data_IF_368609193444
#
_entry.id   IF_368609193444
#
_cell.length_a   1.000
_cell.length_b   1.000
_cell.length_c   1.000
_cell.angle_alpha   90.00
_cell.angle_beta   90.00
_cell.angle_gamma   90.00
#
_symmetry.space_group_name_H-M   'P 1'
#
loop_
_entity.id
_entity.type
_entity.pdbx_description
1 polymer ?
#
# COMPACT_ATOMS: atom_id res chain seq x y z
N UNK A 1 12.90 -20.11 14.61
CA UNK A 1 11.92 -19.02 13.69
C UNK A 1 11.74 -17.58 14.08
N UNK A 2 12.91 -17.33 14.75
CA UNK A 2 13.03 -15.24 15.33
C UNK A 2 14.00 -14.69 13.98
N UNK A 3 14.56 -15.62 13.14
CA UNK A 3 15.40 -15.00 12.06
C UNK A 3 14.05 -14.85 10.51
N UNK A 4 12.97 -15.07 10.42
CA UNK A 4 12.14 -14.65 9.33
C UNK A 4 11.44 -12.97 9.24
N UNK A 5 11.54 -12.87 10.13
CA UNK A 5 10.74 -11.34 10.52
C UNK A 5 11.74 -10.46 10.47
N UNK A 6 12.96 -10.54 11.02
CA UNK A 6 13.76 -9.35 11.03
C UNK A 6 14.44 -8.90 9.50
N UNK A 7 14.93 -10.50 8.65
CA UNK A 7 14.80 -10.62 7.21
C UNK A 7 13.68 -9.82 6.23
N UNK A 8 12.49 -9.59 6.86
CA UNK A 8 11.29 -8.58 5.75
C UNK A 8 11.62 -7.31 6.31
N UNK A 9 11.66 -6.80 7.50
CA UNK A 9 11.62 -5.40 7.73
C UNK A 9 13.02 -4.91 7.10
N UNK A 10 14.29 -5.80 7.14
CA UNK A 10 15.22 -5.11 6.50
C UNK A 10 15.30 -5.26 4.83
N UNK A 11 14.67 -6.02 4.16
CA UNK A 11 14.37 -6.10 2.81
C UNK A 11 13.73 -4.97 2.57
N UNK A 12 12.51 -4.37 3.65
CA UNK A 12 11.67 -3.33 3.26
C UNK A 12 12.44 -2.27 3.46
N UNK A 13 12.97 -2.05 4.01
CA UNK A 13 14.16 -0.78 4.15
C UNK A 13 14.85 -0.85 3.17
N UNK A 14 15.45 -1.41 2.78
CA UNK A 14 16.50 -1.87 1.55
C UNK A 14 15.24 -1.34 0.69
N UNK A 15 14.10 -1.92 0.49
CA UNK A 15 13.72 -1.28 -0.59
C UNK A 15 13.40 -0.31 -1.04
N UNK A 16 12.56 0.21 0.58
CA UNK A 16 12.81 1.66 0.00
C UNK A 16 13.96 2.99 0.04
N UNK A 17 15.14 1.99 0.28
CA UNK A 17 16.58 2.48 0.03
C UNK A 17 16.53 2.68 -1.05
N UNK A 18 16.37 1.62 -1.77
CA UNK A 18 16.39 1.51 -3.43
C UNK A 18 15.24 2.59 -4.07
N UNK A 19 14.26 2.20 -3.99
CA UNK A 19 13.55 3.48 -4.38
C UNK A 19 13.92 5.11 -4.18
N UNK A 20 14.46 5.15 -3.16
CA UNK A 20 14.88 7.09 -2.93
C UNK A 20 16.36 6.77 -3.50
N UNK A 21 17.01 5.71 -3.52
CA UNK A 21 18.28 5.59 -4.68
C UNK A 21 18.01 6.05 -5.77
N UNK A 22 17.07 5.54 -6.41
CA UNK A 22 16.63 5.73 -7.50
C UNK A 22 16.08 6.56 -7.90
N UNK A 23 15.29 7.79 -6.89
CA UNK A 23 15.00 8.99 -7.17
C UNK A 23 16.13 10.07 -6.80
N UNK A 24 17.50 9.32 -6.29
CA UNK A 24 18.68 10.40 -6.14
C UNK A 24 19.83 10.21 -7.57
N UNK A 25 19.24 8.90 -7.87
CA UNK A 25 20.09 7.78 -9.45
C UNK A 25 19.16 8.48 -10.50
N UNK A 26 17.88 9.62 -10.45
CA UNK A 26 17.27 10.51 -11.69
C UNK A 26 18.56 11.48 -12.28
N UNK A 27 19.43 10.85 -12.72
CA UNK A 27 20.22 11.17 -14.14
C UNK A 27 19.62 12.50 -14.66
N UNK A 28 19.71 13.90 -14.73
CA UNK A 28 18.96 14.80 -15.24
C UNK A 28 18.67 13.98 -17.21
N UNK A 29 17.73 14.23 -17.34
CA UNK A 29 17.67 13.31 -18.62
C UNK A 29 17.40 15.13 -19.60
N UNK A 30 18.82 14.92 -20.12
CA UNK A 30 18.98 15.93 -21.29
C UNK A 30 17.48 15.23 -22.36
N UNK A 31 16.59 16.17 -22.92
CA UNK A 31 16.32 15.76 -23.95
C UNK A 31 17.51 16.09 -25.06
N UNK A 32 17.78 15.31 -25.46
CA UNK A 32 19.46 14.77 -25.88
C UNK A 32 19.81 16.29 -26.76
N UNK A 33 20.72 16.61 -26.49
CA UNK A 33 21.15 17.93 -27.65
C UNK A 33 21.39 17.12 -29.26
N UNK A 34 21.43 15.76 -28.78
CA UNK A 34 21.50 15.08 -30.51
C UNK A 34 20.34 15.27 -31.25
N UNK A 35 19.19 15.22 -30.92
CA UNK A 35 17.40 15.59 -31.67
C UNK A 35 17.59 16.83 -31.92
N UNK A 36 17.90 17.91 -30.81
CA UNK A 36 17.77 19.36 -31.33
C UNK A 36 18.95 19.42 -33.14
N UNK A 37 19.74 18.97 -32.31
CA UNK A 37 21.47 18.28 -33.61
C UNK A 37 20.47 18.13 -34.96
N UNK A 38 20.05 16.45 -34.64
CA UNK A 38 19.26 16.31 -35.90
C UNK A 38 18.76 16.71 -36.75
N UNK A 39 17.14 17.69 -36.03
CA UNK A 39 16.00 17.99 -36.65
C UNK A 39 16.58 19.59 -37.04
N UNK A 40 17.66 20.68 -36.49
CA UNK A 40 18.10 21.59 -36.57
C UNK A 40 17.58 22.59 -36.07
N UNK A 41 16.42 22.33 -35.20
CA UNK A 41 15.47 23.41 -34.85
C UNK A 41 15.81 23.54 -33.39
N UNK A 42 15.45 24.87 -33.19
CA UNK A 42 15.73 25.14 -31.49
C UNK A 42 14.42 24.58 -30.70
N UNK A 43 14.52 24.46 -29.58
CA UNK A 43 13.65 24.02 -28.39
C UNK A 43 12.51 24.72 -28.83
N UNK A 44 12.64 25.92 -28.41
CA UNK A 44 11.05 27.03 -28.74
C UNK A 44 10.19 26.50 -29.89
N UNK A 45 10.82 25.57 -31.00
CA UNK A 45 9.84 25.15 -31.72
C UNK A 45 8.91 24.14 -31.32
N UNK A 46 9.41 23.24 -30.66
CA UNK A 46 8.40 22.17 -29.80
C UNK A 46 7.84 22.66 -28.50
N UNK A 47 8.21 23.05 -27.54
CA UNK A 47 8.40 23.98 -26.37
C UNK A 47 8.51 25.79 -26.05
N UNK A 48 7.22 25.70 -25.51
CA UNK A 48 6.90 27.28 -25.13
C UNK A 48 7.63 27.62 -24.49
N UNK A 49 7.92 27.18 -23.17
CA UNK A 49 9.26 27.62 -22.50
C UNK A 49 10.63 26.61 -22.67
N UNK A 50 11.17 27.34 -22.40
CA UNK A 50 12.73 26.45 -23.03
C UNK A 50 14.03 26.22 -21.93
N UNK A 51 13.24 26.51 -21.06
CA UNK A 51 13.76 25.81 -19.51
C UNK A 51 13.63 24.03 -18.73
N UNK A 52 12.23 24.27 -19.76
CA UNK A 52 12.10 22.80 -19.13
C UNK A 52 10.87 22.40 -19.73
N UNK A 53 10.73 21.07 -20.43
CA UNK A 53 9.42 20.18 -20.85
C UNK A 53 8.37 20.54 -20.61
N UNK A 54 7.33 22.03 -20.99
CA UNK A 54 6.43 22.15 -20.43
C UNK A 54 5.32 22.30 -21.30
N UNK A 55 4.50 23.67 -21.43
CA UNK A 55 3.56 23.29 -22.46
C UNK A 55 4.12 23.34 -23.46
N UNK A 56 3.77 22.14 -25.16
CA UNK A 56 4.12 22.10 -26.05
C UNK A 56 3.86 23.43 -26.67
N UNK A 57 3.99 23.76 -28.05
CA UNK A 57 3.41 24.34 -29.13
C UNK A 57 2.47 23.62 -29.90
N UNK A 58 1.70 23.95 -30.82
CA UNK A 58 1.12 22.59 -31.95
C UNK A 58 1.84 22.60 -32.86
N UNK A 59 3.13 22.73 -32.99
CA UNK A 59 4.43 21.64 -33.51
C UNK A 59 5.07 20.59 -32.80
N UNK A 60 4.95 20.88 -31.06
CA UNK A 60 5.44 20.14 -30.79
C UNK A 60 4.18 18.93 -30.48
N UNK A 61 2.48 19.38 -29.95
CA UNK A 61 1.97 18.69 -30.15
C UNK A 61 2.04 18.15 -31.09
N UNK A 62 2.00 18.34 -32.20
CA UNK A 62 1.70 17.78 -33.71
C UNK A 62 2.68 16.38 -33.59
N UNK A 63 4.00 16.91 -33.33
CA UNK A 63 5.14 16.05 -33.22
C UNK A 63 5.30 14.63 -32.04
N UNK A 64 4.55 14.90 -30.66
CA UNK A 64 4.17 14.04 -29.93
C UNK A 64 3.02 13.73 -30.26
N UNK A 65 2.18 13.65 -30.82
CA UNK A 65 0.70 12.93 -31.56
C UNK A 65 0.94 11.59 -32.83
N UNK A 66 2.18 12.70 -33.66
CA UNK A 66 2.23 11.76 -34.74
C UNK A 66 3.47 10.60 -34.41
N UNK A 67 3.85 10.47 -33.46
CA UNK A 67 4.60 9.08 -33.17
C UNK A 67 6.10 9.75 -33.15
N UNK A 68 6.42 10.65 -32.61
CA UNK A 68 8.08 11.35 -32.66
C UNK A 68 8.82 11.08 -34.08
N UNK A 69 8.28 11.77 -35.17
CA UNK A 69 8.46 11.51 -36.41
C UNK A 69 8.67 13.27 -36.69
N UNK A 70 9.80 13.09 -36.81
CA UNK A 70 10.31 14.88 -37.74
C UNK A 70 10.31 14.92 -39.18
N UNK A 71 9.62 15.60 -39.74
CA UNK A 71 8.74 17.07 -39.37
C UNK A 71 7.07 16.20 -39.39
N UNK A 72 6.51 16.50 -38.30
CA UNK A 72 5.12 16.56 -38.45
C UNK A 72 4.24 16.73 -39.50
N UNK A 73 3.42 15.65 -39.56
CA UNK A 73 2.51 15.98 -40.71
C UNK A 73 1.55 17.38 -40.47
N UNK A 74 1.38 18.21 -41.50
CA UNK A 74 0.74 19.41 -41.67
C UNK A 74 -0.57 19.73 -41.14
N UNK A 75 -1.39 18.60 -41.64
CA UNK A 75 -2.48 18.02 -40.82
C UNK A 75 -2.62 18.09 -39.75
N UNK A 76 -1.55 17.79 -39.28
CA UNK A 76 -1.84 17.77 -37.26
C UNK A 76 -1.57 18.59 -36.53
N UNK A 77 -0.69 20.15 -37.24
CA UNK A 77 -0.40 20.86 -36.60
C UNK A 77 -1.29 21.68 -36.07
N UNK A 78 -1.77 22.09 -34.68
CA UNK A 78 -3.13 22.81 -35.14
C UNK A 78 -4.34 22.53 -34.65
N UNK A 79 -4.12 20.75 -34.97
CA UNK A 79 -5.59 19.88 -35.41
C UNK A 79 -6.78 20.11 -33.82
N UNK A 80 -7.82 20.88 -34.32
CA UNK A 80 -8.71 20.86 -32.89
C UNK A 80 -9.18 19.71 -32.15
N UNK A 81 -8.59 19.01 -31.28
CA UNK A 81 -9.57 17.92 -30.12
C UNK A 81 -10.59 18.17 -30.34
N UNK A 82 -11.29 17.41 -30.30
CA UNK A 82 -12.92 17.67 -30.15
C UNK A 82 -13.34 17.89 -29.15
N UNK A 83 -14.11 18.44 -28.91
CA UNK A 83 -14.58 19.07 -27.57
C UNK A 83 -15.16 18.38 -26.48
N UNK A 84 -15.52 17.18 -27.49
CA UNK A 84 -15.98 15.52 -26.22
C UNK A 84 -14.62 15.14 -25.62
N UNK A 85 -13.52 15.28 -26.50
CA UNK A 85 -12.01 14.44 -26.22
C UNK A 85 -11.49 15.24 -24.65
N UNK A 86 -11.66 16.84 -24.99
CA UNK A 86 -11.29 17.73 -24.10
C UNK A 86 -12.03 17.72 -22.58
N UNK A 87 -13.67 17.41 -22.75
CA UNK A 87 -14.46 17.67 -21.85
C UNK A 87 -13.93 16.33 -21.05
N UNK A 88 -13.61 14.70 -21.49
CA UNK A 88 -13.43 13.69 -21.43
C UNK A 88 -11.99 13.50 -20.43
N UNK A 89 -11.12 14.27 -21.15
CA UNK A 89 -9.89 14.53 -20.50
C UNK A 89 -9.79 15.47 -19.09
N UNK A 90 -10.63 15.87 -19.27
CA UNK A 90 -11.15 17.46 -17.94
C UNK A 90 -11.64 16.19 -16.67
N UNK A 91 -12.68 15.76 -17.30
CA UNK A 91 -13.27 14.15 -16.22
C UNK A 91 -12.72 13.46 -15.77
N UNK A 92 -11.61 12.75 -16.89
CA UNK A 92 -11.00 11.80 -15.95
C UNK A 92 -9.69 12.45 -14.92
N UNK A 93 -9.00 13.18 -15.25
CA UNK A 93 -8.31 14.31 -14.62
C UNK A 93 -9.05 14.91 -13.32
N UNK A 94 -10.32 14.90 -13.16
CA UNK A 94 -10.71 15.69 -12.20
C UNK A 94 -11.06 14.50 -11.30
N UNK A 95 -11.33 13.19 -12.12
CA UNK A 95 -11.87 11.69 -10.59
C UNK A 95 -10.36 11.61 -10.70
N UNK A 96 -9.27 11.60 -11.08
CA UNK A 96 -7.94 11.08 -11.09
C UNK A 96 -7.81 12.76 -9.10
N UNK A 97 -8.01 13.63 -9.81
CA UNK A 97 -7.47 14.69 -8.64
C UNK A 97 -8.37 14.25 -7.00
N UNK A 98 -9.72 14.19 -7.54
CA UNK A 98 -10.70 14.17 -6.41
C UNK A 98 -9.57 12.44 -5.43
N UNK A 99 -10.53 11.21 -6.33
CA UNK A 99 -9.43 10.00 -5.46
C UNK A 99 -7.97 10.16 -4.96
N UNK A 100 -7.17 11.07 -5.58
CA UNK A 100 -5.89 11.17 -4.74
C UNK A 100 -6.08 11.61 -3.44
N UNK A 101 -6.66 13.14 -3.77
CA UNK A 101 -7.38 14.30 -2.47
C UNK A 101 -7.31 13.32 -1.21
N UNK A 102 -9.05 12.19 -1.57
CA UNK A 102 -9.78 11.81 -0.65
C UNK A 102 -8.33 10.51 0.12
N UNK A 103 -7.74 9.62 -0.99
CA UNK A 103 -6.66 8.79 -0.82
C UNK A 103 -5.18 8.96 0.59
N UNK A 104 -4.86 10.00 0.35
CA UNK A 104 -3.86 10.95 1.01
C UNK A 104 -4.66 11.42 1.95
N UNK A 105 -5.55 11.95 1.82
CA UNK A 105 -6.37 12.47 3.39
C UNK A 105 -6.84 11.66 4.14
N UNK A 106 -7.23 10.39 3.75
CA UNK A 106 -6.99 9.31 4.49
C UNK A 106 -6.25 8.62 5.37
N UNK A 107 -5.07 8.61 4.10
CA UNK A 107 -4.03 8.32 5.24
C UNK A 107 -3.23 9.11 6.27
N UNK A 108 -3.17 10.30 5.69
CA UNK A 108 -3.21 11.43 6.64
C UNK A 108 -4.13 11.49 8.11
N UNK A 109 -4.92 11.29 7.81
CA UNK A 109 -5.84 11.51 9.16
C UNK A 109 -6.22 10.20 9.61
N UNK A 110 -5.68 8.61 9.34
CA UNK A 110 -5.46 7.59 10.03
C UNK A 110 -4.25 7.52 10.80
N UNK A 111 -3.42 8.42 9.86
CA UNK A 111 -1.54 8.07 10.71
C UNK A 111 -1.32 9.35 11.79
N UNK A 112 -2.00 10.41 12.16
CA UNK A 112 -1.57 11.78 12.25
C UNK A 112 -2.63 12.25 13.15
N UNK A 113 -3.96 11.89 13.00
CA UNK A 113 -5.13 12.25 13.42
C UNK A 113 -5.73 10.95 14.67
N UNK A 114 -5.42 10.04 13.53
CA UNK A 114 -6.10 8.57 14.71
C UNK A 114 -5.33 7.93 15.22
N UNK A 115 -3.86 7.87 14.95
CA UNK A 115 -2.78 8.16 15.25
C UNK A 115 -2.93 5.79 14.89
N UNK A 116 -1.61 5.76 14.96
CA UNK A 116 -1.89 4.00 14.78
C UNK A 116 -1.93 3.39 15.99
N UNK A 117 -1.88 3.77 17.08
CA UNK A 117 -2.94 3.31 18.26
C UNK A 117 -4.15 2.84 18.21
N UNK A 118 -4.79 3.81 17.85
CA UNK A 118 -5.99 3.26 17.25
C UNK A 118 -6.21 2.04 16.41
N UNK A 119 -5.44 2.09 15.58
CA UNK A 119 -5.79 0.72 14.82
C UNK A 119 -5.61 -0.56 15.58
N UNK A 120 -5.31 -0.41 16.80
CA UNK A 120 -5.27 -1.47 17.34
C UNK A 120 -7.25 -2.09 17.81
N UNK A 121 -7.89 -1.18 17.42
CA UNK A 121 -9.62 -1.22 17.69
C UNK A 121 -10.04 -1.91 16.67
N UNK A 122 -8.95 -1.75 15.40
CA UNK A 122 -9.36 -1.84 14.01
C UNK A 122 -9.97 -0.47 13.27
N UNK A 123 -9.69 -0.33 12.10
CA UNK A 123 -10.13 1.09 11.07
C UNK A 123 -11.59 1.12 11.06
N UNK A 124 -12.08 2.29 11.29
CA UNK A 124 -13.52 2.50 10.90
C UNK A 124 -14.04 2.12 9.38
N UNK A 125 -14.57 1.71 9.05
CA UNK A 125 -15.60 0.94 7.85
C UNK A 125 -15.31 1.97 6.63
N UNK A 126 -15.90 3.27 7.31
CA UNK A 126 -15.87 4.37 6.02
C UNK A 126 -14.54 4.69 5.64
N UNK A 127 -13.34 4.93 6.28
CA UNK A 127 -12.77 5.66 5.55
C UNK A 127 -11.59 4.11 5.35
N UNK A 128 -12.02 3.40 5.30
CA UNK A 128 -11.50 1.84 4.74
C UNK A 128 -11.94 1.90 3.01
N UNK A 129 -13.51 2.09 3.04
CA UNK A 129 -14.57 1.86 1.54
C UNK A 129 -13.70 3.34 1.16
N UNK A 130 -13.19 4.79 1.54
CA UNK A 130 -12.98 5.87 1.03
C UNK A 130 -11.60 5.13 0.49
N UNK A 131 -10.61 4.61 1.22
CA UNK A 131 -9.35 4.39 1.01
C UNK A 131 -9.27 3.69 -0.27
N UNK A 132 -10.34 2.72 0.22
CA UNK A 132 -9.97 1.52 -1.07
C UNK A 132 -10.57 1.58 -2.57
N UNK A 133 -11.67 2.74 -2.59
CA UNK A 133 -12.22 3.02 -3.36
C UNK A 133 -11.35 4.31 -4.65
N UNK A 134 -10.56 4.90 -3.30
CA UNK A 134 -9.95 5.58 -3.95
C UNK A 134 -8.75 5.09 -5.19
N UNK A 135 -7.98 4.10 -4.58
CA UNK A 135 -7.27 3.20 -4.67
C UNK A 135 -7.42 2.46 -6.12
N UNK A 136 -9.12 2.28 -6.67
CA UNK A 136 -9.45 1.61 -7.87
C UNK A 136 -9.41 2.79 -8.38
N UNK A 137 -10.20 3.84 -8.55
CA UNK A 137 -10.12 5.25 -9.03
C UNK A 137 -8.38 5.52 -9.68
N UNK A 138 -7.96 5.40 -8.73
CA UNK A 138 -7.10 5.98 -9.22
C UNK A 138 -5.45 4.82 -10.21
N UNK A 139 -6.01 4.11 -9.94
CA UNK A 139 -5.36 2.60 -10.62
C UNK A 139 -5.84 2.94 -12.11
N UNK A 140 -7.03 2.74 -12.23
CA UNK A 140 -7.84 3.33 -13.71
C UNK A 140 -7.64 4.23 -14.26
N UNK A 141 -7.85 5.37 -13.58
CA UNK A 141 -7.92 6.55 -14.01
C UNK A 141 -5.96 7.04 -14.22
N UNK A 142 -4.91 6.93 -13.71
CA UNK A 142 -4.35 6.95 -13.86
C UNK A 142 -3.33 5.52 -15.04
N UNK A 143 -3.84 4.90 -15.41
CA UNK A 143 -3.57 4.16 -16.58
C UNK A 143 -3.84 4.84 -17.76
N UNK A 144 -5.09 5.42 -17.32
CA UNK A 144 -5.85 5.62 -18.81
C UNK A 144 -5.01 7.16 -19.52
N UNK A 145 -4.93 8.01 -18.01
CA UNK A 145 -4.08 8.81 -18.25
C UNK A 145 -2.78 9.32 -18.83
N UNK A 146 -2.19 7.68 -18.45
CA UNK A 146 -0.52 7.85 -18.94
C UNK A 146 -0.75 7.26 -19.94
N UNK A 147 -1.64 6.77 -20.63
CA UNK A 147 -1.24 5.76 -21.71
C UNK A 147 -1.95 7.42 -22.67
N UNK A 148 -2.70 8.39 -22.15
CA UNK A 148 -2.58 9.30 -23.36
C UNK A 148 -1.74 10.49 -23.09
N UNK A 149 -0.65 10.30 -22.07
CA UNK A 149 -0.13 11.12 -22.22
C UNK A 149 1.38 10.26 -22.67
N UNK A 150 1.66 9.26 -22.91
CA UNK A 150 2.31 8.60 -23.40
C UNK A 150 2.81 7.67 -24.70
N UNK A 151 2.46 8.22 -25.78
CA UNK A 151 2.30 6.95 -26.45
C UNK A 151 3.19 5.62 -27.12
N UNK A 152 4.16 5.99 -27.10
CA UNK A 152 5.53 4.83 -26.93
C UNK A 152 5.65 4.65 -25.43
N UNK A 153 6.22 3.20 -25.67
CA UNK A 153 6.81 2.81 -24.00
C UNK A 153 8.34 3.36 -23.38
N UNK A 154 8.90 3.50 -24.51
CA UNK A 154 10.19 4.03 -24.35
C UNK A 154 10.24 5.39 -24.02
N UNK A 155 9.15 6.50 -23.95
CA UNK A 155 9.14 7.65 -23.51
C UNK A 155 9.39 7.71 -22.34
N UNK A 156 8.88 7.01 -21.18
CA UNK A 156 8.62 6.73 -20.14
C UNK A 156 9.85 6.68 -19.59
N UNK A 157 11.08 5.73 -19.97
CA UNK A 157 12.45 5.72 -19.55
C UNK A 157 12.87 6.70 -19.84
N UNK A 158 12.96 7.11 -21.47
CA UNK A 158 13.81 8.47 -21.64
C UNK A 158 13.51 9.74 -21.34
N UNK A 159 12.77 9.63 -21.19
CA UNK A 159 12.22 11.60 -20.16
C UNK A 159 12.22 11.41 -19.00
N UNK A 160 12.65 12.55 -18.16
CA UNK A 160 12.70 13.09 -16.84
C UNK A 160 11.42 12.83 -16.33
N UNK A 161 10.40 13.41 -17.16
CA UNK A 161 8.99 13.11 -16.53
C UNK A 161 8.72 11.65 -16.77
N UNK A 162 8.84 10.86 -17.19
CA UNK A 162 8.78 9.58 -17.32
C UNK A 162 9.00 9.14 -15.97
N UNK A 163 10.90 8.85 -16.03
CA UNK A 163 11.43 8.71 -15.10
C UNK A 163 10.68 8.74 -13.81
N UNK A 164 10.17 10.15 -13.34
CA UNK A 164 8.99 10.29 -12.03
C UNK A 164 7.58 9.74 -12.15
N UNK A 165 7.01 9.52 -13.57
CA UNK A 165 5.94 9.17 -13.61
C UNK A 165 6.05 7.20 -12.87
N UNK A 166 6.91 6.96 -13.08
CA UNK A 166 7.14 5.48 -13.04
C UNK A 166 7.53 5.47 -11.45
N UNK A 167 8.43 6.46 -10.73
CA UNK A 167 8.45 6.44 -9.39
C UNK A 167 7.19 6.59 -8.89
N UNK A 168 6.32 7.41 -8.85
CA UNK A 168 5.18 7.36 -8.72
C UNK A 168 4.02 6.65 -8.64
N UNK A 169 4.21 5.63 -9.83
CA UNK A 169 3.85 4.27 -10.00
C UNK A 169 4.53 3.27 -8.89
N UNK A 170 5.51 3.30 -8.62
CA UNK A 170 6.75 2.14 -7.92
C UNK A 170 5.71 2.56 -6.35
N UNK A 171 5.90 3.86 -5.79
CA UNK A 171 5.50 4.36 -4.83
C UNK A 171 3.81 3.74 -4.37
N UNK A 172 3.68 4.27 -5.38
CA UNK A 172 1.93 4.44 -5.55
C UNK A 172 1.29 2.50 -5.28
N UNK A 173 2.13 1.24 -6.48
CA UNK A 173 1.91 0.19 -6.27
C UNK A 173 2.47 -0.53 -4.85
N UNK A 174 3.09 0.03 -4.06
CA UNK A 174 3.95 0.06 -2.95
C UNK A 174 2.52 0.06 -1.67
N UNK A 175 2.08 1.27 -2.06
CA UNK A 175 0.82 1.26 -0.64
C UNK A 175 -0.04 0.72 -1.05
N UNK A 176 -0.27 0.14 -2.01
CA UNK A 176 -1.66 -0.62 -2.35
C UNK A 176 -1.38 -2.15 -1.78
N UNK A 177 -0.28 -2.63 -2.17
CA UNK A 177 0.92 -3.99 -2.04
C UNK A 177 0.68 -3.97 -0.58
N UNK A 178 1.35 -2.81 0.46
CA UNK A 178 0.88 -2.71 1.87
C UNK A 178 -0.21 -2.64 1.99
N UNK A 179 -1.73 -1.86 1.42
CA UNK A 179 -2.88 -2.06 1.98
C UNK A 179 -3.65 -3.43 2.07
N UNK A 180 -3.10 -4.34 0.81
CA UNK A 180 -3.63 -5.60 0.39
C UNK A 180 -2.91 -6.78 2.17
N UNK A 181 -1.89 -6.88 1.88
CA UNK A 181 -1.08 -7.22 3.47
C UNK A 181 -1.58 -7.24 4.39
N UNK A 182 -2.04 -5.13 4.73
CA UNK A 182 -2.64 -5.18 6.74
C UNK A 182 -3.67 -5.63 5.97
N UNK A 183 -4.58 -5.49 5.48
CA UNK A 183 -6.14 -6.11 5.31
C UNK A 183 -6.08 -7.33 5.05
N UNK A 184 -5.44 -8.10 4.72
CA UNK A 184 -5.65 -9.58 4.00
C UNK A 184 -4.79 -10.33 4.85
N UNK A 185 -4.22 -10.32 5.53
CA UNK A 185 -2.88 -10.78 6.54
C UNK A 185 -2.82 -10.29 7.88
N UNK A 186 -2.39 -9.25 7.55
CA UNK A 186 -2.36 -8.40 9.22
C UNK A 186 -3.43 -8.33 9.97
N UNK A 187 -4.48 -7.95 9.56
CA UNK A 187 -5.50 -7.64 10.18
C UNK A 187 -6.41 -8.74 10.08
N UNK A 188 -6.26 -9.56 9.72
CA UNK A 188 -7.30 -11.15 10.60
C UNK A 188 -6.18 -11.50 11.56
N UNK A 189 -4.74 -11.93 11.18
CA UNK A 189 -4.02 -12.10 12.94
C UNK A 189 -4.23 -11.27 13.71
N UNK A 190 -4.37 -9.93 13.62
CA UNK A 190 -4.43 -9.43 14.74
C UNK A 190 -5.93 -9.24 15.28
N UNK A 191 -7.17 -9.36 14.50
CA UNK A 191 -8.66 -9.71 15.06
C UNK A 191 -8.29 -11.05 16.10
N UNK A 192 -7.72 -12.14 15.49
CA UNK A 192 -7.47 -13.30 16.21
C UNK A 192 -6.80 -13.27 17.46
N UNK A 193 -5.69 -12.33 17.73
CA UNK A 193 -5.28 -12.09 18.96
C UNK A 193 -6.29 -11.03 19.76
N UNK A 194 -7.25 -10.35 19.10
CA UNK A 194 -8.11 -9.03 20.11
C UNK A 194 -8.95 -9.49 20.13
N UNK A 195 -9.67 -10.79 19.54
CA UNK A 195 -10.83 -11.23 19.55
C UNK A 195 -10.30 -12.35 21.25
N UNK A 196 -11.56 -11.68 22.24
CA UNK A 196 -11.07 -11.98 23.90
C UNK A 196 -10.92 -13.48 23.67
N UNK A 197 -10.23 -14.35 24.26
CA UNK A 197 -9.67 -15.89 23.99
C UNK A 197 -10.51 -16.89 24.46
N UNK A 198 -12.10 -16.13 24.86
CA UNK A 198 -13.29 -17.21 25.08
C UNK A 198 -13.62 -17.28 23.81
N UNK A 199 -13.93 -16.54 22.83
CA UNK A 199 -13.81 -16.47 20.92
C UNK A 199 -13.29 -17.25 20.57
N UNK A 200 -11.82 -18.09 20.61
CA UNK A 200 -11.18 -19.05 20.32
C UNK A 200 -11.70 -20.33 20.83
N UNK A 201 -13.28 -20.61 20.53
CA UNK A 201 -13.87 -21.55 21.04
C UNK A 201 -13.60 -23.01 20.17
N UNK A 202 -12.53 -22.89 19.21
CA UNK A 202 -12.48 -24.20 18.35
C UNK A 202 -13.52 -24.54 17.25
N UNK A 203 -14.52 -23.47 17.42
CA UNK A 203 -15.86 -24.42 16.52
C UNK A 203 -15.42 -23.01 15.19
N UNK A 204 -16.47 -23.65 14.27
CA UNK A 204 -15.77 -22.99 12.50
C UNK A 204 -14.25 -22.75 12.12
N UNK A 205 -13.42 -23.30 12.64
CA UNK A 205 -12.02 -23.23 12.34
C UNK A 205 -11.23 -22.56 13.09
N UNK A 206 -12.17 -21.73 13.84
CA UNK A 206 -11.18 -21.17 15.28
C UNK A 206 -10.33 -22.22 15.65
N UNK A 207 -9.56 -21.19 16.34
CA UNK A 207 -8.50 -21.92 17.59
C UNK A 207 -9.39 -22.30 18.54
N UNK A 208 -8.47 -23.46 19.19
CA UNK A 208 -9.38 -23.95 20.34
C UNK A 208 -8.10 -23.47 22.17
N UNK A 209 -8.81 -22.33 22.39
CA UNK A 209 -8.19 -22.22 23.67
C UNK A 209 -8.41 -22.30 24.99
N UNK A 210 -8.16 -22.53 25.89
CA UNK A 210 -8.69 -22.70 27.77
C UNK A 210 -7.97 -21.93 28.54
N UNK A 211 -8.35 -21.05 29.47
CA UNK A 211 -7.86 -20.29 30.05
C UNK A 211 -7.46 -21.29 31.34
N UNK A 212 -5.83 -21.69 32.11
CA UNK A 212 -5.72 -22.51 33.19
C UNK A 212 -4.77 -21.06 34.07
N UNK A 213 -5.58 -21.17 34.98
CA UNK A 213 -4.90 -20.17 36.39
C UNK A 213 -4.77 -18.54 35.38
N UNK A 214 -3.71 -17.90 35.47
CA UNK A 214 -2.42 -16.85 35.09
C UNK A 214 -2.69 -17.45 33.50
N UNK A 215 -3.13 -18.45 32.86
CA UNK A 215 -2.02 -18.60 31.80
C UNK A 215 -3.41 -18.73 30.97
N UNK A 216 -3.16 -18.88 29.35
CA UNK A 216 -3.79 -19.45 28.04
C UNK A 216 -3.15 -20.34 27.21
N UNK A 217 -3.93 -21.41 27.12
CA UNK A 217 -2.98 -22.92 26.37
C UNK A 217 -3.94 -22.77 24.69
N UNK A 218 -3.52 -22.92 23.93
CA UNK A 218 -3.56 -23.33 22.91
C UNK A 218 -4.00 -24.90 22.46
N UNK A 219 -4.51 -25.62 22.37
CA UNK A 219 -5.50 -26.57 22.39
C UNK A 219 -5.72 -27.30 20.98
N UNK A 220 -5.46 -26.12 19.88
CA UNK A 220 -5.75 -26.68 18.78
C UNK A 220 -5.61 -27.62 17.85
N UNK A 221 -4.05 -28.45 17.99
CA UNK A 221 -3.75 -29.09 17.25
C UNK A 221 -4.48 -30.78 18.22
N UNK A 222 -4.49 -30.66 19.52
CA UNK A 222 -5.48 -32.26 20.49
C UNK A 222 -6.27 -32.18 19.77
N UNK A 223 -5.70 -33.75 19.36
CA UNK A 223 -7.07 -34.73 19.08
C UNK A 223 -8.06 -34.62 20.39
N UNK A 224 -8.16 -34.66 21.48
CA UNK A 224 -8.83 -34.56 22.57
C UNK A 224 -10.03 -32.75 22.76
N UNK A 225 -9.25 -32.09 21.81
CA UNK A 225 -10.77 -30.51 21.62
C UNK A 225 -10.83 -30.76 20.45
N UNK A 226 -11.44 -31.25 19.61
CA UNK A 226 -11.79 -31.35 18.36
C UNK A 226 -13.13 -30.48 18.24
N UNK A 227 -13.00 -29.37 17.60
CA UNK A 227 -14.11 -28.69 17.24
C UNK A 227 -14.77 -27.85 18.09
N UNK A 228 -13.32 -27.91 19.36
CA UNK A 228 -13.50 -26.98 20.84
C UNK A 228 -13.81 -28.04 21.68
N UNK A 229 -14.47 -28.80 22.05
CA UNK A 229 -15.01 -29.76 22.71
C UNK A 229 -14.57 -30.69 23.21
N UNK A 230 -14.41 -30.91 24.38
CA UNK A 230 -13.73 -31.68 25.39
C UNK A 230 -14.55 -32.94 25.89
N UNK A 231 -14.55 -33.97 25.25
CA UNK A 231 -15.45 -35.48 25.84
C UNK A 231 -16.87 -34.64 26.13
N UNK A 232 -17.40 -33.49 25.42
CA UNK A 232 -18.72 -33.16 25.49
C UNK A 232 -19.18 -32.41 27.03
N UNK A 233 -18.22 -32.76 27.78
CA UNK A 233 -17.92 -31.64 28.95
C UNK A 233 -17.40 -30.51 29.14
N UNK A 234 -16.78 -30.17 28.30
CA UNK A 234 -15.68 -29.05 28.58
C UNK A 234 -16.06 -28.13 27.43
N UNK A 235 -15.65 -26.57 27.01
CA UNK A 235 -15.80 -25.90 25.96
C UNK A 235 -14.58 -24.98 25.96
N UNK A 236 -13.84 -25.21 24.93
CA UNK A 236 -13.23 -23.85 24.33
C UNK A 236 -13.78 -22.46 24.20
N UNK A 237 -12.31 -21.97 25.27
CA UNK A 237 -13.03 -20.44 25.66
C UNK A 237 -13.97 -20.41 27.23
N UNK A 238 -13.09 -21.29 27.80
CA UNK A 238 -13.73 -21.09 29.17
C UNK A 238 -12.11 -21.24 29.99
N UNK A 239 -12.73 -21.00 31.36
CA UNK A 239 -11.87 -20.96 32.29
C UNK A 239 -11.81 -22.11 33.07
N UNK A 240 -10.51 -23.20 32.83
CA UNK A 240 -10.26 -24.68 33.11
C UNK A 240 -9.87 -24.59 34.62
N UNK A 241 -9.50 -23.49 35.19
CA UNK A 241 -8.96 -23.71 36.19
C UNK A 241 -9.47 -24.57 37.87
N UNK A 242 -10.38 -24.27 37.73
CA UNK A 242 -11.75 -25.23 38.41
C UNK A 242 -11.97 -26.44 37.96
N UNK A 243 -12.20 -26.57 36.95
CA UNK A 243 -12.77 -27.77 36.51
C UNK A 243 -11.41 -28.56 35.96
N UNK A 244 -10.19 -28.26 35.92
CA UNK A 244 -9.05 -29.41 36.24
C UNK A 244 -8.71 -29.56 37.47
N UNK A 245 -9.04 -29.26 38.22
CA UNK A 245 -9.15 -29.65 40.28
C UNK A 245 -9.49 -31.19 39.93
N UNK A 246 -10.70 -31.07 39.34
CA UNK A 246 -11.85 -32.38 39.45
C UNK A 246 -11.44 -33.36 38.32
N UNK A 247 -10.46 -33.39 37.18
CA UNK A 247 -10.48 -33.71 36.14
C UNK A 247 -9.49 -35.22 36.44
N UNK A 248 -9.48 -36.39 35.70
CA UNK A 248 -7.92 -37.50 36.43
C UNK A 248 -6.71 -37.25 35.34
N UNK A 249 -6.41 -36.29 35.66
CA UNK A 249 -4.75 -35.52 34.76
C UNK A 249 -5.21 -34.16 35.43
N UNK A 250 -3.62 -33.75 35.67
CA UNK A 250 -3.18 -32.54 36.08
C UNK A 250 -2.37 -31.33 34.49
N UNK A 251 -2.07 -30.10 35.13
CA UNK A 251 -1.79 -29.17 34.31
C UNK A 251 -0.23 -30.21 33.00
N UNK A 252 0.27 -31.26 33.58
CA UNK A 252 1.27 -32.05 32.95
C UNK A 252 0.63 -32.62 32.05
N UNK A 253 -0.41 -32.70 31.41
CA UNK A 253 -1.49 -32.81 30.10
C UNK A 253 -1.16 -31.39 28.89
N UNK A 254 -1.08 -30.14 29.92
CA UNK A 254 -1.23 -28.95 29.07
C UNK A 254 0.96 -28.47 28.64
N UNK A 255 1.69 -29.60 28.95
CA UNK A 255 3.04 -29.20 28.34
C UNK A 255 3.16 -29.92 27.20
N UNK A 256 3.84 -29.09 26.24
CA UNK A 256 4.11 -28.77 24.67
C UNK A 256 3.17 -28.38 24.04
N UNK A 257 2.14 -27.48 24.52
CA UNK A 257 1.27 -26.96 24.08
C UNK A 257 1.27 -25.18 24.03
N UNK A 258 1.26 -24.11 23.07
CA UNK A 258 1.83 -23.06 23.10
C UNK A 258 0.86 -22.47 24.33
N UNK A 259 1.64 -21.23 25.08
CA UNK A 259 1.20 -20.97 26.29
C UNK A 259 1.17 -19.39 26.17
N UNK A 260 0.50 -18.50 26.57
CA UNK A 260 0.12 -17.58 27.00
C UNK A 260 0.38 -16.90 28.25
N UNK A 261 1.57 -16.04 28.68
CA UNK A 261 0.39 -15.47 30.30
C UNK A 261 -0.52 -14.34 30.41
N UNK A 262 -1.16 -14.45 31.27
CA UNK A 262 -2.14 -13.12 31.42
C UNK A 262 -1.99 -11.89 33.04
N UNK A 263 -0.79 -11.80 33.09
CA UNK A 263 -0.27 -10.83 33.87
C UNK A 263 -1.24 -9.85 33.72
N UNK A 264 -1.80 -9.29 35.32
CA UNK A 264 -2.92 -7.83 35.04
C UNK A 264 -4.20 -8.03 34.09
N UNK A 265 -4.39 -9.27 33.72
CA UNK A 265 -5.93 -9.54 32.60
C UNK A 265 -5.79 -8.70 31.12
N UNK A 266 -4.70 -8.24 30.86
CA UNK A 266 -4.55 -7.23 29.68
C UNK A 266 -3.17 -8.43 28.94
N UNK A 267 -3.19 -8.83 27.78
CA UNK A 267 -2.39 -9.75 26.99
C UNK A 267 -1.24 -8.94 26.47
N UNK A 268 -0.49 -7.89 28.17
CA UNK A 268 0.87 -7.35 27.99
C UNK A 268 2.06 -7.07 27.16
N UNK A 269 1.89 -8.23 26.08
CA UNK A 269 3.07 -7.91 25.04
C UNK A 269 2.51 -7.51 24.18
N UNK A 270 3.09 -6.15 23.26
CA UNK A 270 2.58 -6.01 21.97
C UNK A 270 3.48 -6.79 21.17
N UNK A 271 2.58 -7.57 20.92
CA UNK A 271 2.80 -8.55 19.75
C UNK A 271 4.00 -8.05 18.38
N UNK A 272 4.62 -9.21 17.87
CA UNK A 272 5.31 -9.24 16.56
C UNK A 272 4.47 -7.62 15.42
N UNK A 273 3.40 -8.46 15.71
CA UNK A 273 2.05 -8.13 14.30
C UNK A 273 1.90 -6.70 14.70
N UNK A 274 1.36 -6.21 16.07
CA UNK A 274 1.31 -5.24 16.58
C UNK A 274 2.31 -4.22 15.78
N UNK A 275 3.60 -4.42 16.42
CA UNK A 275 4.74 -3.45 16.25
C UNK A 275 5.04 -3.85 14.44
N UNK A 276 4.75 -4.71 13.60
CA UNK A 276 4.60 -4.49 12.09
C UNK A 276 3.33 -3.38 11.99
N UNK A 277 2.16 -3.48 12.40
CA UNK A 277 1.41 -2.66 12.43
C UNK A 277 2.03 -1.20 12.05
N UNK A 278 2.48 -0.78 13.00
CA UNK A 278 3.18 0.40 13.84
C UNK A 278 4.45 0.50 12.53
N UNK A 279 5.18 -0.48 12.54
CA UNK A 279 6.35 0.10 11.15
C UNK A 279 5.57 0.64 9.80
N UNK A 280 4.86 -0.78 9.13
CA UNK A 280 4.31 -0.32 8.17
C UNK A 280 3.22 1.21 8.41
N UNK A 281 2.54 1.52 8.98
CA UNK A 281 1.99 2.61 9.24
C UNK A 281 3.17 3.64 9.12
N UNK A 282 4.23 3.79 9.79
CA UNK A 282 5.01 4.47 9.52
C UNK A 282 5.36 5.11 8.31
N UNK A 283 6.28 3.92 7.78
CA UNK A 283 6.59 3.35 6.55
C UNK A 283 5.53 4.20 4.95
N UNK A 284 4.18 3.50 5.79
CA UNK A 284 3.21 3.96 4.84
C UNK A 284 3.16 5.56 4.26
N UNK A 285 3.01 6.18 5.67
CA UNK A 285 3.30 7.75 5.84
C UNK A 285 4.46 8.40 5.01
N UNK A 286 5.74 7.55 5.02
CA UNK A 286 6.52 8.10 4.86
C UNK A 286 6.33 8.15 2.91
N UNK A 287 6.34 6.90 2.52
CA UNK A 287 5.83 7.02 1.19
C UNK A 287 4.84 7.78 0.79
N UNK A 288 3.59 7.95 1.34
CA UNK A 288 2.48 8.94 0.96
C UNK A 288 3.24 10.38 0.59
N UNK A 289 3.79 10.94 1.85
CA UNK A 289 4.96 12.13 1.66
C UNK A 289 5.82 11.64 0.45
N UNK A 290 6.28 10.84 -0.30
CA UNK A 290 7.57 10.54 -1.06
C UNK A 290 6.88 10.40 -2.15
N UNK A 291 4.78 10.62 -2.37
CA UNK A 291 3.95 10.71 -3.65
C UNK A 291 4.14 12.12 -3.84
N UNK A 292 3.99 12.86 -2.89
CA UNK A 292 3.55 14.85 -3.04
C UNK A 292 4.88 15.03 -2.99
N UNK A 293 6.41 14.89 -2.52
CA UNK A 293 7.58 15.28 -3.19
C UNK A 293 7.76 14.94 -4.72
N UNK A 294 7.21 13.74 -5.16
CA UNK A 294 7.45 13.67 -6.54
C UNK A 294 6.49 14.50 -7.46
N UNK A 295 5.42 14.32 -6.80
CA UNK A 295 4.51 15.96 -7.65
C UNK A 295 4.58 17.11 -7.71
N UNK A 296 5.39 17.39 -6.66
CA UNK A 296 6.37 18.92 -6.57
C UNK A 296 7.45 18.77 -7.05
N UNK A 297 8.02 18.28 -7.53
CA UNK A 297 9.24 18.17 -8.49
C UNK A 297 9.05 18.01 -9.87
N UNK A 298 8.14 17.72 -10.58
CA UNK A 298 7.24 17.30 -11.24
C UNK A 298 7.52 18.93 -11.97
N UNK A 299 7.16 19.77 -10.84
CA UNK A 299 7.06 21.49 -12.45
C UNK A 299 8.76 21.96 -12.89
N UNK A 300 9.19 21.40 -11.51
CA UNK A 300 11.08 21.93 -11.95
C UNK A 300 12.14 20.87 -12.50
N UNK A 301 11.48 19.75 -12.81
CA UNK A 301 12.04 18.82 -13.62
C UNK A 301 11.21 17.75 -14.53
#
# INVERSE_FOLDING_TARGET
MVERGGRFCERLVILLAFVLMALLIVNASWATEEFALESNEPCKTCHLDETGGGTLTPVGEAFLSSGYKWPPPQSSIGAPKTFGERIFKMLLGMAHLIAAFAWIGTILYVHLVLKPKYAKGGLPKTEMRIAFISIIILGVTGVILTKMRYHHPAALLDSTSGKLLLVKIGLYLFLVLSALYVSQVLSPKLKKLRAGWQSNDGVDGRPAWVKVEEALYDLSTSERWKDGNHFGRHQAGEDMTEALKGAPHGVEKLEGFPTFSMANGDLNRESKEVRLLYMMAYVNLGVAFGILLVVGMWRFW
#
